data_IF_863004006088
#
_entry.id   IF_863004006088
#
_cell.length_a   1.000
_cell.length_b   1.000
_cell.length_c   1.000
_cell.angle_alpha   90.00
_cell.angle_beta   90.00
_cell.angle_gamma   90.00
#
_symmetry.space_group_name_H-M   'P 1'
#
loop_
_entity.id
_entity.type
_entity.pdbx_description
1 polymer ?
#
# COMPACT_ATOMS: atom_id res chain seq x y z
N UNK A 1 12.43 -32.51 -6.81
CA UNK A 1 11.76 -31.76 -5.82
C UNK A 1 11.26 -31.68 -4.38
N UNK A 2 10.38 -31.04 -3.70
CA UNK A 2 11.05 -30.81 -2.32
C UNK A 2 11.23 -31.91 -0.98
N UNK A 3 10.64 -33.35 -2.00
CA UNK A 3 10.21 -34.60 -1.33
C UNK A 3 8.97 -34.31 -0.16
N UNK A 4 8.71 -33.57 0.62
CA UNK A 4 7.89 -33.52 1.40
C UNK A 4 7.15 -31.84 0.89
N UNK A 5 5.80 -31.76 1.81
CA UNK A 5 5.23 -30.76 1.48
C UNK A 5 5.62 -29.92 2.60
N UNK A 6 6.26 -30.24 3.61
CA UNK A 6 6.60 -29.01 4.96
C UNK A 6 8.19 -28.66 4.60
N UNK A 7 8.65 -29.42 3.53
CA UNK A 7 9.98 -28.81 3.27
C UNK A 7 10.19 -27.82 2.30
N UNK A 8 8.36 -27.19 1.73
CA UNK A 8 8.17 -26.01 0.29
C UNK A 8 9.16 -24.57 0.79
N UNK A 9 10.00 -23.89 0.32
CA UNK A 9 10.20 -22.70 0.48
C UNK A 9 9.17 -21.99 0.74
N UNK A 10 8.99 -20.85 1.74
CA UNK A 10 8.24 -19.85 1.83
C UNK A 10 7.82 -19.18 0.11
N UNK A 11 9.03 -18.56 -0.23
CA UNK A 11 8.86 -17.84 -1.43
C UNK A 11 8.37 -18.63 -2.62
N UNK A 12 8.70 -19.68 -2.65
CA UNK A 12 8.32 -20.72 -3.93
C UNK A 12 6.47 -20.97 -3.40
N UNK A 13 6.69 -20.91 -2.68
CA UNK A 13 4.96 -21.32 -2.02
C UNK A 13 3.92 -20.10 -2.42
N UNK A 14 4.57 -19.14 -2.16
CA UNK A 14 3.62 -18.21 -2.20
C UNK A 14 3.18 -17.71 -3.65
N UNK A 15 4.40 -17.68 -4.78
CA UNK A 15 4.42 -17.61 -6.36
C UNK A 15 3.21 -18.68 -6.85
N UNK A 16 3.47 -19.93 -6.31
CA UNK A 16 2.88 -20.89 -7.17
C UNK A 16 1.51 -21.29 -6.25
N UNK A 17 1.42 -21.07 -5.16
CA UNK A 17 -0.05 -20.96 -4.57
C UNK A 17 -1.18 -20.90 -5.56
N UNK A 18 -2.47 -21.25 -5.40
CA UNK A 18 -3.62 -21.19 -6.48
C UNK A 18 -3.84 -19.60 -5.50
N UNK A 19 -4.16 -19.35 -7.01
CA UNK A 19 -4.89 -17.65 -6.86
C UNK A 19 -6.25 -17.45 -6.42
N UNK A 20 -6.87 -16.49 -5.43
CA UNK A 20 -8.55 -16.59 -5.05
C UNK A 20 -9.20 -16.09 -6.46
N UNK A 21 -10.55 -16.74 -6.57
CA UNK A 21 -10.93 -16.72 -7.82
C UNK A 21 -11.23 -14.83 -8.09
N UNK A 22 -10.48 -14.71 -9.28
CA UNK A 22 -10.64 -13.26 -9.82
C UNK A 22 -8.96 -12.56 -9.13
N UNK A 23 -8.34 -13.07 -8.36
CA UNK A 23 -7.42 -12.36 -7.91
C UNK A 23 -6.02 -12.66 -8.74
N UNK A 24 -5.13 -11.59 -8.05
CA UNK A 24 -3.69 -12.17 -8.74
C UNK A 24 -2.94 -12.80 -8.14
N UNK A 25 -3.11 -12.78 -6.57
CA UNK A 25 -2.52 -14.42 -5.80
C UNK A 25 -3.06 -14.75 -5.03
N UNK A 26 -2.62 -15.86 -4.38
CA UNK A 26 -3.51 -16.54 -2.94
C UNK A 26 -3.72 -16.22 -2.14
N UNK A 27 -4.18 -17.01 -1.03
CA UNK A 27 -4.36 -16.61 0.36
C UNK A 27 -3.01 -16.19 1.00
N UNK A 28 -2.15 -16.99 1.16
CA UNK A 28 -0.97 -16.94 2.06
C UNK A 28 -0.35 -15.60 1.65
N UNK A 29 -0.37 -14.98 0.52
CA UNK A 29 0.60 -14.20 0.39
C UNK A 29 -0.53 -12.66 0.96
N UNK A 30 -2.14 -13.07 0.90
CA UNK A 30 -2.56 -11.38 1.82
C UNK A 30 -2.68 -11.68 3.42
N UNK A 31 -2.62 -13.09 3.61
CA UNK A 31 -3.06 -13.14 5.30
C UNK A 31 -1.63 -12.67 5.87
N UNK A 32 -0.74 -13.28 5.21
CA UNK A 32 0.92 -12.67 5.73
C UNK A 32 1.50 -11.36 4.91
N UNK A 33 1.21 -10.95 3.73
CA UNK A 33 1.38 -9.58 3.45
C UNK A 33 0.72 -8.30 4.24
N UNK A 34 -0.87 -8.63 4.60
CA UNK A 34 -1.53 -7.39 4.96
C UNK A 34 -0.78 -7.17 6.24
N UNK A 35 -0.59 -7.80 7.46
CA UNK A 35 -0.47 -7.25 8.22
C UNK A 35 0.62 -6.28 8.41
N UNK A 36 1.93 -7.27 8.20
CA UNK A 36 3.13 -6.09 7.45
C UNK A 36 2.89 -4.60 6.76
N UNK A 37 1.91 -5.08 5.60
CA UNK A 37 1.64 -3.45 5.06
C UNK A 37 0.98 -2.90 6.00
N UNK A 38 0.13 -3.34 6.70
CA UNK A 38 -1.06 -2.16 7.48
C UNK A 38 0.30 -1.70 8.93
N UNK A 39 0.97 -2.29 9.26
CA UNK A 39 2.04 -1.82 10.27
C UNK A 39 2.67 -1.43 9.86
N UNK A 40 3.46 -0.80 8.70
CA UNK A 40 4.49 -0.47 7.89
C UNK A 40 3.55 1.09 7.60
N UNK A 41 2.50 0.98 7.49
CA UNK A 41 1.86 2.51 7.41
C UNK A 41 1.54 2.68 8.54
N UNK A 42 0.55 2.57 9.37
CA UNK A 42 0.45 2.85 10.24
C UNK A 42 0.84 3.14 11.70
N UNK A 43 2.40 2.25 11.51
CA UNK A 43 2.82 1.96 12.47
C UNK A 43 4.02 3.50 12.72
N UNK A 44 3.41 4.47 11.24
CA UNK A 44 4.45 5.50 10.85
C UNK A 44 3.91 6.85 12.02
N UNK A 45 5.10 7.33 12.69
CA UNK A 45 5.23 8.49 13.55
C UNK A 45 3.66 9.70 13.50
N UNK A 46 3.74 9.67 12.17
CA UNK A 46 2.72 11.02 11.90
C UNK A 46 0.96 10.57 11.93
N UNK A 47 1.37 9.41 12.05
CA UNK A 47 -0.04 8.35 12.81
C UNK A 47 -0.43 8.58 14.15
N UNK A 48 0.27 8.70 14.99
CA UNK A 48 0.37 9.05 16.15
C UNK A 48 -0.72 10.18 16.79
N UNK A 49 -1.27 10.06 17.47
CA UNK A 49 -1.87 11.17 18.37
C UNK A 49 -1.59 12.62 18.59
N UNK A 50 0.04 12.32 18.88
CA UNK A 50 0.98 13.22 18.81
C UNK A 50 1.43 14.37 17.68
N UNK A 51 1.37 13.51 16.46
CA UNK A 51 2.17 14.10 15.22
C UNK A 51 0.83 14.16 14.26
N UNK A 52 -0.20 13.82 14.74
CA UNK A 52 -1.13 13.45 13.51
C UNK A 52 -2.11 15.53 13.95
N UNK A 53 -1.51 16.61 13.94
CA UNK A 53 -2.72 17.68 13.96
C UNK A 53 -2.19 18.86 12.80
N UNK A 54 -2.78 19.52 12.52
CA UNK A 54 -2.47 20.27 11.61
C UNK A 54 -1.44 21.44 12.13
N UNK A 55 -0.75 21.28 13.29
CA UNK A 55 0.48 22.72 13.30
C UNK A 55 1.87 21.27 12.88
N UNK A 56 1.42 20.03 13.00
CA UNK A 56 2.37 19.31 12.20
C UNK A 56 3.07 19.50 10.74
N UNK A 57 1.97 20.04 9.66
CA UNK A 57 1.65 19.82 8.29
C UNK A 57 1.88 21.31 8.08
N UNK A 58 2.21 22.55 9.06
CA UNK A 58 1.98 23.76 8.55
C UNK A 58 0.92 24.69 8.86
N UNK A 59 0.22 24.34 9.37
CA UNK A 59 -1.34 24.43 9.38
C UNK A 59 -2.59 23.70 8.50
N UNK A 60 -3.72 24.14 8.48
CA UNK A 60 -5.09 23.53 8.35
C UNK A 60 -4.77 23.36 6.26
N UNK A 61 -4.21 24.20 5.91
CA UNK A 61 -3.84 23.80 4.11
C UNK A 61 -3.07 22.37 4.22
N UNK A 62 -1.98 22.70 4.65
CA UNK A 62 -0.83 21.36 4.67
C UNK A 62 -1.26 20.17 4.70
N UNK A 63 -2.37 20.11 6.46
CA UNK A 63 -3.03 19.00 6.52
C UNK A 63 -4.11 18.50 5.57
N UNK A 64 -5.10 19.38 4.55
CA UNK A 64 -5.96 19.21 3.57
C UNK A 64 -5.44 18.62 2.26
N UNK A 65 -3.92 18.48 1.98
CA UNK A 65 -3.20 18.49 0.92
C UNK A 65 -3.07 16.83 1.63
N UNK A 66 -2.72 16.44 2.47
CA UNK A 66 -2.53 14.99 3.28
C UNK A 66 -3.50 14.65 3.18
N UNK A 67 -4.79 14.81 3.72
CA UNK A 67 -6.14 14.41 3.65
C UNK A 67 -6.93 14.37 2.64
N UNK A 68 -6.41 14.84 1.50
CA UNK A 68 -7.37 15.03 0.10
C UNK A 68 -6.82 14.55 -1.21
N UNK A 69 -5.23 13.69 -0.90
CA UNK A 69 -4.26 13.28 -1.59
C UNK A 69 -5.16 12.35 -2.33
N UNK A 70 -4.43 11.95 -3.88
CA UNK A 70 -5.17 10.83 -4.66
C UNK A 70 -3.95 10.79 -5.95
N UNK A 71 -3.98 9.61 -6.53
CA UNK A 71 -3.01 9.10 -7.77
C UNK A 71 -2.60 10.22 -8.78
N UNK A 72 -4.65 10.50 -9.19
CA UNK A 72 -5.26 11.92 -9.79
C UNK A 72 -4.43 12.88 -9.86
N UNK A 73 -4.33 13.51 -8.79
CA UNK A 73 -4.00 15.16 -8.05
C UNK A 73 -2.45 14.70 -7.91
N UNK A 74 -1.75 14.39 -7.47
CA UNK A 74 -0.21 14.09 -7.95
C UNK A 74 0.33 13.74 -8.73
N UNK A 75 -0.31 13.70 -9.96
CA UNK A 75 0.28 13.33 -11.31
C UNK A 75 -0.06 14.99 -12.12
N UNK A 76 -1.21 15.44 -11.97
CA UNK A 76 -2.33 16.10 -12.58
C UNK A 76 -1.17 17.78 -12.50
N UNK A 77 -0.54 17.78 -10.68
CA UNK A 77 -0.10 18.88 -10.38
C UNK A 77 1.43 19.06 -10.50
N UNK A 78 1.88 17.48 -11.24
CA UNK A 78 3.37 17.87 -11.25
C UNK A 78 3.98 17.79 -12.57
N UNK A 79 2.80 17.02 -13.80
CA UNK A 79 3.26 16.86 -14.87
C UNK A 79 3.09 18.14 -16.24
N UNK A 80 3.82 18.57 -16.43
CA UNK A 80 3.81 19.40 -17.68
C UNK A 80 2.57 19.13 -18.94
N UNK A 81 1.53 20.11 -19.16
CA UNK A 81 0.74 20.06 -20.42
C UNK A 81 -0.95 19.31 -19.77
N UNK A 82 -1.39 18.93 -20.40
CA UNK A 82 -2.75 18.67 -20.23
C UNK A 82 -2.83 17.68 -19.33
N UNK A 83 -3.95 16.90 -17.77
CA UNK A 83 -3.80 16.32 -16.81
C UNK A 83 -3.86 14.94 -17.66
N UNK A 84 -3.08 14.34 -17.49
CA UNK A 84 -3.38 12.73 -18.09
C UNK A 84 -4.25 11.66 -16.85
N UNK A 85 -4.98 10.75 -17.67
CA UNK A 85 -4.94 9.96 -16.79
C UNK A 85 -4.45 9.02 -15.83
N UNK A 86 -4.51 8.66 -14.76
CA UNK A 86 -3.78 8.37 -13.62
C UNK A 86 -4.42 6.92 -12.86
N UNK A 87 -4.59 5.64 -12.89
CA UNK A 87 -4.94 4.68 -12.44
C UNK A 87 -4.46 3.25 -12.36
N UNK A 88 -4.35 2.60 -10.81
CA UNK A 88 -3.94 0.94 -10.88
C UNK A 88 -4.90 -0.03 -11.56
N UNK A 89 -5.64 0.06 -12.04
CA UNK A 89 -6.31 -0.67 -12.95
C UNK A 89 -5.90 -1.29 -13.82
#
# INVERSE_FOLDING_TARGET
MYGDVDAVELYAGLLVEKPRPNAIFGETMVEMGAPYSLKGLMGNPICSPEYWKPSTFGGKKGFEIVNTASLQKLVCNNVKGPCPMASFN
#
